data_IF_497649331361
#
_entry.id   IF_497649331361
#
_cell.length_a   1.000
_cell.length_b   1.000
_cell.length_c   1.000
_cell.angle_alpha   90.00
_cell.angle_beta   90.00
_cell.angle_gamma   90.00
#
_symmetry.space_group_name_H-M   'P 1'
#
loop_
_entity.id
_entity.type
_entity.pdbx_description
1 polymer ?
#
# COMPACT_ATOMS: atom_id res chain seq x y z
N UNK A 1 8.08 19.72 -12.54
CA UNK A 1 7.68 18.78 -11.57
C UNK A 1 7.61 17.28 -12.09
N UNK A 2 8.63 16.68 -11.41
CA UNK A 2 8.89 15.10 -12.02
C UNK A 2 7.74 14.41 -11.35
N UNK A 3 6.01 14.04 -11.99
CA UNK A 3 5.50 13.30 -11.39
C UNK A 3 5.95 11.47 -11.95
N UNK A 4 6.86 10.99 -10.96
CA UNK A 4 7.51 9.87 -11.31
C UNK A 4 6.71 8.79 -9.90
N UNK A 5 5.15 9.07 -9.52
CA UNK A 5 4.88 8.77 -8.66
C UNK A 5 4.35 7.08 -9.74
N UNK A 6 4.68 6.06 -9.30
CA UNK A 6 4.20 4.91 -10.19
C UNK A 6 2.62 4.39 -8.70
N UNK A 7 1.57 3.94 -9.47
CA UNK A 7 0.68 3.38 -8.87
C UNK A 7 0.82 1.87 -8.17
N UNK A 8 0.89 1.63 -6.77
CA UNK A 8 0.82 0.49 -6.52
C UNK A 8 -0.72 -0.03 -6.23
N UNK A 9 -1.32 -0.90 -6.21
CA UNK A 9 -2.52 -2.01 -5.43
C UNK A 9 -2.18 -2.69 -4.77
N UNK A 10 -2.44 -1.96 -3.03
CA UNK A 10 -1.97 -2.91 -1.97
C UNK A 10 -3.28 -3.58 -1.56
N UNK A 11 -2.90 -4.85 -1.56
CA UNK A 11 -3.99 -5.46 -0.34
C UNK A 11 -3.79 -5.95 0.88
N UNK A 12 -4.50 -4.95 1.81
CA UNK A 12 -4.04 -5.47 3.32
C UNK A 12 -5.42 -6.03 3.87
N UNK A 13 -5.16 -6.87 5.28
CA UNK A 13 -5.93 -7.54 5.96
C UNK A 13 -5.95 -6.82 7.14
N UNK A 14 -7.16 -5.96 7.97
CA UNK A 14 -7.39 -5.38 8.66
C UNK A 14 -8.48 -5.84 9.71
N UNK A 15 -8.23 -6.28 10.61
CA UNK A 15 -9.74 -7.04 11.61
C UNK A 15 -10.60 -7.90 10.97
N UNK A 16 -9.95 -9.17 10.05
CA UNK A 16 -10.70 -10.24 9.77
C UNK A 16 -11.44 -9.50 8.05
N UNK A 17 -11.24 -7.94 7.33
CA UNK A 17 -11.38 -7.66 6.34
C UNK A 17 -10.22 -7.46 5.32
N UNK A 18 -10.51 -7.64 4.10
CA UNK A 18 -9.77 -7.66 3.02
C UNK A 18 -10.11 -6.07 2.26
N UNK A 19 -9.21 -5.41 2.16
CA UNK A 19 -9.06 -3.93 2.02
C UNK A 19 -8.15 -4.17 0.51
N UNK A 20 -8.57 -3.86 -0.05
CA UNK A 20 -7.93 -3.38 -1.30
C UNK A 20 -7.33 -2.05 -2.19
N UNK A 21 -6.67 -1.16 -1.86
CA UNK A 21 -6.47 0.43 -2.23
C UNK A 21 -5.36 0.48 -3.55
N UNK A 22 -5.41 1.63 -3.97
CA UNK A 22 -4.33 2.11 -4.54
C UNK A 22 -3.67 2.87 -4.36
N UNK A 23 -1.97 3.21 -4.09
CA UNK A 23 -0.88 3.92 -3.52
C UNK A 23 0.33 4.46 -4.42
N UNK A 24 -0.40 6.02 -4.19
CA UNK A 24 0.88 6.58 -5.55
C UNK A 24 2.27 6.84 -4.20
N UNK A 25 3.61 5.67 -5.01
CA UNK A 25 4.30 5.71 -4.39
C UNK A 25 5.64 5.51 -5.27
N UNK A 26 6.84 5.91 -5.28
CA UNK A 26 7.95 5.76 -6.25
C UNK A 26 8.64 4.48 -5.84
N UNK A 27 8.32 3.77 -4.83
CA UNK A 27 8.88 2.32 -4.78
C UNK A 27 8.27 1.39 -3.63
N UNK A 28 7.70 -0.21 -3.77
CA UNK A 28 7.20 -0.88 -2.91
C UNK A 28 7.46 -1.02 -1.44
N UNK A 29 8.87 -0.64 -1.45
CA UNK A 29 9.04 0.08 -0.02
C UNK A 29 8.26 1.13 0.50
N UNK A 30 8.35 2.14 -0.18
CA UNK A 30 7.50 3.40 0.21
C UNK A 30 5.97 2.98 0.21
N UNK A 31 5.17 2.26 -0.70
CA UNK A 31 4.06 1.78 -0.51
C UNK A 31 3.80 1.18 0.60
N UNK A 32 4.69 -0.18 1.07
CA UNK A 32 4.30 -0.57 2.28
C UNK A 32 4.30 0.37 3.88
N UNK A 33 5.30 1.50 3.52
CA UNK A 33 5.32 2.36 4.43
C UNK A 33 3.65 3.00 4.59
N UNK A 34 3.48 4.13 3.44
CA UNK A 34 2.66 4.61 3.41
C UNK A 34 1.14 3.87 4.09
N UNK A 35 0.70 2.28 3.82
CA UNK A 35 -0.41 1.67 4.08
C UNK A 35 -0.10 1.60 5.16
N UNK A 36 1.57 0.79 5.41
CA UNK A 36 1.63 0.85 6.94
C UNK A 36 1.11 1.81 7.86
N UNK A 37 1.30 3.10 7.77
CA UNK A 37 1.34 4.13 8.69
C UNK A 37 -0.06 4.71 8.53
N UNK A 38 -1.00 4.38 7.48
CA UNK A 38 -2.76 4.48 7.04
C UNK A 38 -2.96 3.03 8.26
N UNK A 39 -3.11 1.88 8.21
CA UNK A 39 -4.05 1.12 8.93
C UNK A 39 -3.01 0.57 10.33
N UNK A 40 -2.12 1.33 10.69
CA UNK A 40 -1.43 0.98 11.55
C UNK A 40 -0.58 -0.75 11.58
N UNK A 41 -0.28 -0.68 13.12
CA UNK A 41 0.94 -1.64 13.12
C UNK A 41 -0.42 -3.23 12.95
N UNK A 42 -1.41 -3.29 12.75
CA UNK A 42 -2.30 -4.45 13.27
C UNK A 42 -2.47 -4.74 11.37
N UNK A 43 -2.31 -3.99 10.72
CA UNK A 43 -2.29 -4.08 9.10
C UNK A 43 -2.00 -5.28 8.47
N UNK A 44 -2.05 -6.43 8.13
CA UNK A 44 -1.18 -7.28 7.76
C UNK A 44 -0.86 -7.04 5.85
N UNK A 45 -0.26 -6.54 5.12
CA UNK A 45 -0.10 -6.36 3.75
C UNK A 45 0.44 -7.68 3.37
N UNK A 46 -0.93 -8.08 2.69
CA UNK A 46 -1.38 -9.63 1.35
C UNK A 46 -0.42 -10.25 0.61
N UNK A 47 -0.59 -8.57 -0.71
CA UNK A 47 -0.31 -8.23 -1.94
C UNK A 47 0.04 -6.95 -1.72
N UNK A 48 1.34 -6.90 -2.97
CA UNK A 48 1.58 -5.71 -3.43
C UNK A 48 2.31 -5.28 -5.17
N UNK A 49 1.49 -5.16 -5.73
CA UNK A 49 1.81 -4.96 -7.37
C UNK A 49 1.46 -3.76 -7.58
N UNK A 50 2.64 -3.66 -8.61
CA UNK A 50 2.83 -2.48 -9.49
C UNK A 50 1.48 -2.36 -10.40
N UNK A 51 0.67 -0.90 -10.92
CA UNK A 51 -0.26 -1.16 -12.00
C UNK A 51 0.60 -0.67 -13.58
#
# INVERSE_FOLDING_TARGET
>A
MRCGTKCFVVTVEQKNEIITEEVAARSQIEARKIVRNRYGGDAKVKSLRKR
#
